data_IF_396050933444
#
_entry.id   IF_396050933444
#
_cell.length_a   1.000
_cell.length_b   1.000
_cell.length_c   1.000
_cell.angle_alpha   90.00
_cell.angle_beta   90.00
_cell.angle_gamma   90.00
#
_symmetry.space_group_name_H-M   'P 1'
#
loop_
_entity.id
_entity.type
_entity.pdbx_description
1 polymer ?
#
# COMPACT_ATOMS: atom_id res chain seq x y z
N UNK A 1 -8.97 -8.78 -0.98
CA UNK A 1 -8.28 -8.90 0.09
C UNK A 1 -6.65 -8.40 -0.31
N UNK A 2 -5.64 -8.50 0.06
CA UNK A 2 -3.96 -8.53 -0.19
C UNK A 2 -3.57 -9.00 1.18
N UNK A 3 -3.60 -10.32 -0.11
CA UNK A 3 -2.76 -11.68 1.01
C UNK A 3 -1.49 -12.16 0.16
N UNK A 4 -0.43 -12.67 0.89
CA UNK A 4 0.76 -13.48 0.25
C UNK A 4 1.88 -12.83 0.25
N UNK A 5 3.13 -13.22 -0.23
CA UNK A 5 4.08 -12.66 -0.03
C UNK A 5 4.97 -12.74 -1.58
N UNK A 6 5.54 -11.06 -1.84
CA UNK A 6 5.63 -11.24 -2.95
C UNK A 6 7.27 -10.37 -2.49
N UNK A 7 8.68 -11.23 -3.11
CA UNK A 7 9.72 -10.60 -3.40
C UNK A 7 10.01 -9.71 -4.85
N UNK A 8 10.05 -8.19 -4.60
CA UNK A 8 10.24 -7.50 -5.35
C UNK A 8 11.27 -6.60 -4.75
N UNK A 9 11.98 -6.41 -6.24
CA UNK A 9 13.30 -5.47 -5.57
C UNK A 9 12.97 -4.37 -6.24
N UNK A 10 13.62 -2.77 -5.62
CA UNK A 10 13.49 -1.89 -5.58
C UNK A 10 14.36 -1.59 -7.01
N UNK A 11 13.75 -0.84 -7.95
CA UNK A 11 14.64 -0.21 -9.45
C UNK A 11 15.04 1.01 -8.77
N UNK A 12 16.67 1.54 -10.13
CA UNK A 12 17.19 2.84 -8.83
C UNK A 12 16.53 4.13 -8.88
N UNK A 13 15.45 4.11 -9.07
CA UNK A 13 14.39 5.10 -8.82
C UNK A 13 13.37 4.81 -7.76
N UNK A 14 13.78 4.03 -6.87
CA UNK A 14 12.88 3.67 -6.08
C UNK A 14 11.59 2.98 -6.14
N UNK A 15 11.17 2.70 -7.16
CA UNK A 15 10.11 2.09 -7.85
C UNK A 15 9.67 0.64 -7.65
N UNK A 16 8.88 0.50 -6.91
CA UNK A 16 8.64 -0.86 -6.46
C UNK A 16 7.24 -1.19 -7.27
N UNK A 17 7.21 -2.64 -8.09
CA UNK A 17 6.65 -3.30 -9.10
C UNK A 17 5.37 -3.57 -8.52
N UNK A 18 4.60 -3.34 -7.86
CA UNK A 18 3.10 -3.99 -7.69
C UNK A 18 2.74 -5.50 -8.45
N UNK A 19 2.22 -6.37 -7.73
CA UNK A 19 1.85 -7.88 -8.21
C UNK A 19 0.83 -7.26 -8.93
N UNK A 20 0.26 -7.97 -10.26
CA UNK A 20 -0.94 -8.12 -11.39
C UNK A 20 -1.58 -8.02 -10.51
N UNK A 21 -2.23 -8.90 -9.70
CA UNK A 21 -3.63 -9.20 -8.87
C UNK A 21 -3.57 -7.82 -7.80
N UNK A 22 -3.01 -7.34 -7.95
CA UNK A 22 -3.30 -5.72 -6.69
C UNK A 22 -3.51 -4.44 -7.42
N UNK A 23 -3.32 -4.62 -8.57
CA UNK A 23 -3.38 -3.43 -9.40
C UNK A 23 -4.81 -2.70 -9.65
N UNK A 24 -5.91 -3.79 -9.59
CA UNK A 24 -7.08 -3.17 -10.15
C UNK A 24 -7.74 -2.92 -8.70
N UNK A 25 -7.13 -3.04 -7.74
CA UNK A 25 -7.71 -2.85 -6.52
C UNK A 25 -6.95 -1.10 -5.91
N UNK A 26 -6.21 -0.96 -6.64
CA UNK A 26 -5.13 0.27 -6.47
C UNK A 26 -5.26 0.95 -7.67
N UNK A 27 -6.00 0.68 -8.60
CA UNK A 27 -6.09 1.80 -10.37
C UNK A 27 -6.57 3.02 -9.93
N UNK A 28 -7.68 2.91 -8.63
CA UNK A 28 -8.17 4.59 -8.12
C UNK A 28 -6.98 5.22 -7.18
N UNK A 29 -6.14 4.56 -6.87
CA UNK A 29 -5.34 5.45 -6.20
C UNK A 29 -4.44 4.79 -5.19
N UNK A 30 -3.96 5.35 -3.94
CA UNK A 30 -3.33 4.58 -2.94
C UNK A 30 -2.59 5.40 -2.62
N UNK A 31 -2.30 5.18 -1.18
CA UNK A 31 -1.92 6.53 -0.12
C UNK A 31 -0.61 5.09 0.13
N UNK A 32 0.54 6.16 1.19
CA UNK A 32 1.70 5.14 1.82
C UNK A 32 2.18 5.80 3.07
N UNK A 33 2.18 5.01 3.70
CA UNK A 33 2.52 5.98 5.03
C UNK A 33 3.57 4.98 5.87
N UNK A 34 4.80 5.75 6.97
CA UNK A 34 5.19 4.60 7.53
C UNK A 34 4.70 3.33 8.37
N UNK A 35 5.14 2.57 8.00
CA UNK A 35 4.98 1.66 9.06
C UNK A 35 5.41 1.25 9.83
N UNK A 36 5.61 -0.16 11.18
CA UNK A 36 6.25 -0.62 11.76
C UNK A 36 7.45 -0.97 11.64
N UNK A 37 8.53 -1.11 12.05
CA UNK A 37 9.54 -1.87 12.38
C UNK A 37 10.08 -2.01 10.74
N UNK A 38 10.22 -0.29 10.41
CA UNK A 38 11.28 0.26 9.40
C UNK A 38 10.22 0.06 7.81
N UNK A 39 8.85 -0.33 7.69
CA UNK A 39 8.06 -0.59 6.22
C UNK A 39 7.64 0.46 6.36
N UNK A 40 6.94 0.35 5.32
CA UNK A 40 5.83 1.04 4.62
C UNK A 40 4.57 0.54 4.18
N UNK A 41 3.52 1.17 4.82
CA UNK A 41 2.84 0.94 4.51
C UNK A 41 1.78 1.10 3.05
N UNK A 42 0.71 0.02 2.54
CA UNK A 42 0.16 0.91 1.30
C UNK A 42 -1.31 0.50 1.32
N UNK A 43 -2.23 1.94 1.33
CA UNK A 43 -3.87 1.46 1.34
C UNK A 43 -4.83 1.70 0.13
N UNK A 44 -5.20 1.56 -0.13
CA UNK A 44 -6.66 2.08 -1.29
C UNK A 44 -6.97 3.01 -0.29
N UNK A 45 -7.40 4.59 -1.34
CA UNK A 45 -7.72 5.56 -0.44
C UNK A 45 -9.10 5.52 0.10
N UNK A 46 -9.96 4.68 -0.33
CA UNK A 46 -11.32 4.82 0.75
C UNK A 46 -10.75 3.51 1.21
N UNK A 47 -9.87 2.98 1.82
CA UNK A 47 -9.90 2.29 3.24
C UNK A 47 -8.96 3.39 4.34
N UNK A 48 -7.93 4.12 3.43
CA UNK A 48 -6.96 5.02 4.11
C UNK A 48 -7.93 5.90 4.92
N UNK A 49 -9.25 6.72 4.18
CA UNK A 49 -9.78 7.19 4.60
C UNK A 49 -10.80 6.85 5.71
N UNK A 50 -11.09 5.43 5.66
CA UNK A 50 -11.55 5.02 6.53
C UNK A 50 -11.02 4.99 8.21
N UNK A 51 -9.63 4.76 7.68
CA UNK A 51 -9.32 3.99 9.18
C UNK A 51 -8.62 5.33 9.90
N UNK A 52 -8.48 6.67 8.98
CA UNK A 52 -7.87 7.78 9.33
C UNK A 52 -9.36 8.45 10.10
N UNK A 53 -10.28 8.20 10.12
CA UNK A 53 -11.13 8.84 10.83
C UNK A 53 -11.60 7.66 12.04
N UNK A 54 -11.21 6.81 12.11
CA UNK A 54 -11.49 5.59 13.34
C UNK A 54 -9.95 6.54 14.11
N UNK A 55 -8.53 6.18 14.09
CA UNK A 55 -7.88 6.83 14.83
C UNK A 55 -7.69 8.04 15.24
N UNK A 56 -8.62 8.91 14.48
CA UNK A 56 -8.94 10.50 15.06
C UNK A 56 -9.69 10.41 16.19
N UNK A 57 -9.95 9.50 17.02
CA UNK A 57 -10.93 9.46 18.15
C UNK A 57 -10.50 8.61 19.13
#
# INVERSE_FOLDING_TARGET
MFLGTHAVRMDEKGRVALPARFRERLVDGLIMTRGQEHCVSVFPLAEFSRQSVELAQ
#
